data_IF_217940064800
#
_entry.id   IF_217940064800
#
_cell.length_a   1.000
_cell.length_b   1.000
_cell.length_c   1.000
_cell.angle_alpha   90.00
_cell.angle_beta   90.00
_cell.angle_gamma   90.00
#
_symmetry.space_group_name_H-M   'P 1'
#
loop_
_entity.id
_entity.type
_entity.pdbx_description
1 polymer ?
#
# COMPACT_ATOMS: atom_id res chain seq x y z
N UNK A 1 -15.80 12.25 11.62
CA UNK A 1 -15.61 12.64 10.30
C UNK A 1 -16.20 11.35 9.48
N UNK A 2 -16.20 12.16 8.09
CA UNK A 2 -16.49 11.04 7.24
C UNK A 2 -15.58 10.66 6.06
N UNK A 3 -15.20 9.62 5.61
CA UNK A 3 -14.41 9.30 4.32
C UNK A 3 -14.70 9.27 3.16
N UNK A 4 -15.13 9.32 1.79
CA UNK A 4 -15.35 9.28 0.58
C UNK A 4 -13.70 8.89 -0.18
N UNK A 5 -14.17 7.34 -0.64
CA UNK A 5 -13.18 6.70 -1.35
C UNK A 5 -13.63 6.88 -2.83
N UNK A 6 -13.29 6.97 -3.48
CA UNK A 6 -13.40 6.96 -5.38
C UNK A 6 -12.35 6.12 -5.94
N UNK A 7 -12.45 4.92 -6.39
CA UNK A 7 -11.85 4.16 -7.27
C UNK A 7 -11.74 4.75 -8.16
N UNK A 8 -10.56 4.89 -8.76
CA UNK A 8 -9.95 6.12 -9.80
C UNK A 8 -10.10 5.00 -11.14
N UNK A 9 -9.93 3.24 -10.95
CA UNK A 9 -9.66 2.53 -12.18
C UNK A 9 -11.13 2.37 -12.81
N UNK A 10 -12.13 2.30 -11.61
CA UNK A 10 -13.74 2.14 -11.96
C UNK A 10 -14.03 2.81 -12.20
N UNK A 11 -13.95 4.43 -12.03
CA UNK A 11 -14.85 5.58 -12.19
C UNK A 11 -14.68 6.04 -13.23
N UNK A 12 -15.71 5.77 -14.35
CA UNK A 12 -15.91 5.90 -15.67
C UNK A 12 -16.75 6.83 -15.91
N UNK A 13 -16.19 8.50 -15.65
CA UNK A 13 -17.56 9.17 -15.53
C UNK A 13 -18.52 9.29 -17.29
N UNK A 14 -17.53 9.17 -18.46
CA UNK A 14 -18.07 9.28 -19.45
C UNK A 14 -19.34 8.29 -19.83
N UNK A 15 -18.97 6.79 -19.18
CA UNK A 15 -20.06 5.91 -19.79
C UNK A 15 -21.11 5.41 -18.29
N UNK A 16 -21.04 6.30 -17.35
CA UNK A 16 -21.74 5.76 -16.23
C UNK A 16 -22.70 6.99 -16.18
N UNK A 17 -23.19 7.62 -16.79
CA UNK A 17 -24.25 8.71 -16.97
C UNK A 17 -23.71 10.06 -15.46
N UNK A 18 -22.92 9.76 -14.71
CA UNK A 18 -22.99 10.72 -13.54
C UNK A 18 -23.66 10.64 -12.37
N UNK A 19 -24.13 9.64 -12.52
CA UNK A 19 -25.34 9.32 -11.70
C UNK A 19 -24.97 9.88 -10.25
N UNK A 20 -23.70 9.80 -9.69
CA UNK A 20 -23.23 9.92 -8.38
C UNK A 20 -23.55 11.71 -8.16
N UNK A 21 -23.38 12.43 -9.16
CA UNK A 21 -23.52 13.85 -9.40
C UNK A 21 -24.98 13.67 -9.06
N UNK A 22 -25.93 13.48 -10.42
CA UNK A 22 -27.36 13.78 -10.37
C UNK A 22 -28.25 13.37 -9.53
N UNK A 23 -27.81 12.44 -8.40
CA UNK A 23 -28.82 11.92 -7.43
C UNK A 23 -28.12 12.27 -5.81
N UNK A 24 -27.05 12.92 -6.27
CA UNK A 24 -26.60 13.42 -4.79
C UNK A 24 -27.63 14.66 -3.87
N UNK A 25 -28.18 14.20 -2.84
CA UNK A 25 -29.32 15.09 -2.22
C UNK A 25 -28.56 16.40 -2.47
N UNK A 26 -27.61 16.67 -1.39
CA UNK A 26 -26.74 18.16 -1.34
C UNK A 26 -26.56 18.88 -2.43
N UNK A 27 -25.86 18.10 -3.03
CA UNK A 27 -25.74 18.53 -5.27
C UNK A 27 -27.57 19.08 -5.72
N UNK A 28 -28.30 18.45 -5.14
CA UNK A 28 -29.44 19.50 -5.95
C UNK A 28 -29.96 20.14 -5.13
N UNK A 29 -29.72 20.34 -3.60
CA UNK A 29 -29.91 21.52 -2.92
C UNK A 29 -28.65 22.69 -3.59
N UNK A 30 -28.17 22.34 -4.47
CA UNK A 30 -27.20 23.65 -5.21
C UNK A 30 -25.86 23.13 -4.57
N UNK A 31 -25.07 22.90 -3.31
CA UNK A 31 -24.18 22.16 -3.11
C UNK A 31 -23.05 21.59 -4.08
N UNK A 32 -21.81 21.68 -4.00
CA UNK A 32 -20.82 21.52 -4.68
C UNK A 32 -20.07 19.96 -3.99
N UNK A 33 -20.95 19.09 -3.60
CA UNK A 33 -20.45 18.13 -2.47
C UNK A 33 -20.36 16.87 -3.54
N UNK A 34 -20.42 16.85 -4.90
CA UNK A 34 -19.34 15.84 -5.72
C UNK A 34 -19.58 16.90 -7.31
N UNK A 35 -17.75 16.48 -7.41
CA UNK A 35 -17.91 17.49 -9.20
C UNK A 35 -17.42 16.62 -9.98
N UNK A 36 -17.17 16.71 -11.09
CA UNK A 36 -16.44 15.93 -11.64
C UNK A 36 -15.82 16.68 -12.92
N UNK A 37 -14.42 16.01 -12.32
CA UNK A 37 -13.20 16.33 -13.10
C UNK A 37 -12.73 14.94 -14.75
N UNK A 38 -11.77 14.71 -13.81
CA UNK A 38 -11.47 13.51 -14.74
C UNK A 38 -12.37 12.49 -14.53
N UNK A 39 -12.80 12.44 -12.71
CA UNK A 39 -13.30 11.13 -12.18
C UNK A 39 -13.76 12.20 -10.96
N UNK A 40 -15.07 11.55 -10.68
CA UNK A 40 -15.60 11.89 -9.64
C UNK A 40 -14.75 12.30 -8.42
N UNK A 41 -15.24 13.71 -7.59
CA UNK A 41 -14.20 13.94 -6.24
C UNK A 41 -15.80 14.36 -5.50
N UNK A 42 -15.63 14.18 -4.53
CA UNK A 42 -16.17 14.52 -3.38
C UNK A 42 -15.99 14.61 -2.25
N UNK A 43 -16.74 16.06 -1.88
CA UNK A 43 -16.24 16.77 -0.43
C UNK A 43 -16.85 15.88 0.68
N UNK A 44 -15.72 15.61 1.14
CA UNK A 44 -15.79 14.60 2.45
C UNK A 44 -16.69 16.09 3.99
N UNK A 45 -16.28 17.42 3.81
CA UNK A 45 -16.79 18.48 4.29
C UNK A 45 -18.29 18.59 4.37
N UNK A 46 -18.49 18.09 2.82
CA UNK A 46 -20.38 18.80 2.20
C UNK A 46 -21.33 17.62 2.37
N UNK A 47 -20.78 16.20 2.33
CA UNK A 47 -20.94 15.37 2.24
C UNK A 47 -21.54 14.91 3.96
N UNK A 48 -23.22 14.04 3.81
CA UNK A 48 -23.40 13.79 5.06
C UNK A 48 -23.63 12.08 5.01
N UNK A 49 -22.99 11.75 4.10
CA UNK A 49 -22.73 10.19 4.39
C UNK A 49 -24.40 9.64 3.90
N UNK A 50 -25.36 9.80 3.00
CA UNK A 50 -26.40 9.31 2.89
C UNK A 50 -26.36 7.69 2.10
N UNK A 51 -25.26 8.22 1.49
CA UNK A 51 -24.82 6.36 0.68
C UNK A 51 -25.49 6.57 -0.53
N UNK A 52 -26.09 7.45 -1.25
CA UNK A 52 -27.05 7.47 -2.21
C UNK A 52 -26.63 6.91 -3.45
N UNK A 53 -24.91 8.19 -3.57
CA UNK A 53 -24.04 7.99 -4.54
C UNK A 53 -23.55 6.16 -4.91
N UNK A 54 -23.08 5.95 -3.62
CA UNK A 54 -22.88 4.54 -3.53
C UNK A 54 -23.48 3.30 -4.08
N UNK A 55 -24.90 3.41 -3.80
CA UNK A 55 -25.97 2.81 -4.08
C UNK A 55 -26.48 2.93 -5.73
N UNK A 56 -26.37 4.23 -6.07
CA UNK A 56 -26.33 4.60 -7.59
C UNK A 56 -25.73 4.42 -8.39
N UNK A 57 -24.05 4.39 -8.36
CA UNK A 57 -22.86 4.75 -9.15
C UNK A 57 -22.77 2.69 -9.54
N UNK A 58 -23.12 2.87 -11.20
CA UNK A 58 -23.36 1.57 -11.99
C UNK A 58 -21.91 0.79 -11.77
N UNK A 59 -20.74 1.85 -12.23
CA UNK A 59 -19.65 1.27 -11.74
C UNK A 59 -19.20 1.01 -10.48
N UNK A 60 -19.92 0.77 -9.19
CA UNK A 60 -19.62 0.25 -8.07
C UNK A 60 -17.90 0.88 -7.61
N UNK A 61 -17.67 2.15 -7.65
CA UNK A 61 -16.58 2.86 -7.82
C UNK A 61 -16.53 3.82 -6.33
N UNK A 62 -17.53 3.83 -5.76
CA UNK A 62 -17.52 5.00 -4.84
C UNK A 62 -17.99 4.39 -3.32
N UNK A 63 -17.24 4.43 -2.13
CA UNK A 63 -17.30 4.22 -0.77
C UNK A 63 -17.16 5.38 0.08
N UNK A 64 -18.22 5.60 0.70
CA UNK A 64 -18.49 6.33 1.73
C UNK A 64 -18.37 5.46 3.10
N UNK A 65 -17.55 5.93 3.81
CA UNK A 65 -17.28 5.43 5.46
C UNK A 65 -17.38 6.28 6.70
N UNK A 66 -18.13 6.04 7.41
CA UNK A 66 -18.34 6.34 8.56
C UNK A 66 -17.41 6.50 9.64
N UNK A 67 -16.53 7.30 10.32
CA UNK A 67 -15.36 6.57 10.92
C UNK A 67 -15.59 7.49 12.01
N UNK A 68 -15.17 6.50 13.42
CA UNK A 68 -15.53 6.66 14.42
C UNK A 68 -14.08 7.80 14.78
N UNK A 69 -14.67 8.43 15.82
CA UNK A 69 -13.96 9.61 16.28
C UNK A 69 -12.28 9.13 16.45
N UNK A 70 -12.26 8.19 17.19
CA UNK A 70 -11.00 8.00 17.42
C UNK A 70 -9.85 7.65 16.70
N UNK A 71 -10.75 7.70 15.26
CA UNK A 71 -9.49 7.51 13.91
C UNK A 71 -9.23 8.70 13.43
N UNK A 72 -10.06 9.93 13.92
CA UNK A 72 -9.89 11.09 13.65
C UNK A 72 -8.14 11.94 13.98
N UNK A 73 -7.67 12.61 12.81
CA UNK A 73 -6.06 13.22 12.69
C UNK A 73 -5.36 11.69 12.70
N UNK A 74 -5.71 10.24 12.80
CA UNK A 74 -4.60 8.46 12.94
C UNK A 74 -4.34 8.50 11.56
N UNK A 75 -4.79 9.51 10.50
CA UNK A 75 -4.21 8.59 9.22
C UNK A 75 -2.43 8.64 8.97
N UNK A 76 -2.09 7.77 8.91
CA UNK A 76 -0.61 7.10 8.15
C UNK A 76 -0.81 7.65 6.74
N UNK A 77 -0.98 7.16 5.57
CA UNK A 77 -1.12 7.34 4.62
C UNK A 77 -1.98 7.79 3.55
N UNK A 78 -2.56 8.46 2.58
CA UNK A 78 -3.77 9.01 1.91
C UNK A 78 -2.90 9.05 0.73
N UNK A 79 -3.52 8.18 -0.47
CA UNK A 79 -3.34 8.36 -1.87
C UNK A 79 -4.04 9.47 -2.66
N UNK A 80 -3.90 11.08 -1.95
CA UNK A 80 -4.83 11.99 -2.71
C UNK A 80 -6.06 12.36 -1.71
N UNK A 81 -6.88 13.22 -2.77
CA UNK A 81 -8.35 12.87 -2.50
C UNK A 81 -8.78 12.51 -3.31
N UNK A 82 -9.98 11.64 -1.82
CA UNK A 82 -10.72 10.32 -2.13
C UNK A 82 -10.15 9.15 -2.61
N UNK A 83 -8.62 9.09 -2.59
CA UNK A 83 -8.17 7.47 -2.25
C UNK A 83 -7.80 6.75 -1.42
N UNK A 84 -7.44 5.68 -1.35
CA UNK A 84 -7.12 4.90 -0.15
C UNK A 84 -6.32 5.63 0.73
N UNK A 85 -6.81 5.26 2.05
CA UNK A 85 -6.49 5.85 2.76
C UNK A 85 -5.95 4.54 4.44
N UNK A 86 -5.02 4.64 4.56
CA UNK A 86 -4.02 3.82 5.72
C UNK A 86 -4.46 4.61 7.53
N UNK A 87 -4.74 3.47 8.31
CA UNK A 87 -4.76 3.80 9.70
C UNK A 87 -3.87 3.00 9.99
N UNK A 88 -3.32 3.47 11.20
CA UNK A 88 -1.76 2.93 11.65
C UNK A 88 -0.85 1.91 10.92
N UNK A 89 -0.12 1.67 11.31
CA UNK A 89 0.94 0.58 11.08
C UNK A 89 1.18 -0.16 12.07
N UNK A 90 1.33 -1.85 11.82
CA UNK A 90 2.03 -2.89 12.09
C UNK A 90 3.52 -2.66 12.82
N UNK A 91 3.65 -2.94 13.69
CA UNK A 91 5.18 -2.47 14.75
C UNK A 91 5.69 -4.05 14.45
N UNK A 92 7.03 -3.51 14.13
CA UNK A 92 7.95 -4.83 13.99
C UNK A 92 8.65 -4.95 15.09
N UNK A 93 8.51 -6.18 15.50
CA UNK A 93 9.51 -7.07 17.01
C UNK A 93 10.83 -7.69 16.70
N UNK A 94 11.55 -7.03 17.25
CA UNK A 94 13.26 -7.81 17.23
C UNK A 94 13.07 -9.38 17.74
N UNK A 95 13.31 -10.29 16.96
CA UNK A 95 13.03 -11.57 17.44
C UNK A 95 11.93 -12.54 17.20
N UNK A 96 11.25 -11.19 16.50
CA UNK A 96 9.55 -12.09 16.35
C UNK A 96 9.26 -12.26 15.00
N UNK A 97 7.98 -13.38 14.70
CA UNK A 97 7.50 -13.09 13.21
C UNK A 97 6.34 -12.68 13.37
N UNK A 98 5.93 -10.85 12.41
CA UNK A 98 5.21 -10.60 12.99
C UNK A 98 4.17 -10.79 11.34
N UNK A 99 3.25 -11.18 12.07
CA UNK A 99 1.94 -11.87 11.01
C UNK A 99 1.11 -10.65 10.54
N UNK A 100 0.49 -10.25 8.93
CA UNK A 100 -0.35 -8.98 8.92
C UNK A 100 -1.31 -10.05 8.20
N UNK A 101 -2.58 -9.98 8.70
CA UNK A 101 -3.70 -10.79 8.06
C UNK A 101 -5.18 -9.90 7.78
N UNK A 102 -5.27 -10.37 6.71
CA UNK A 102 -6.47 -9.30 6.13
C UNK A 102 -7.18 -9.58 4.80
N UNK A 103 -8.19 -9.18 4.37
CA UNK A 103 -8.45 -8.74 2.84
C UNK A 103 -7.48 -7.88 2.16
N UNK A 104 -8.12 -8.35 0.57
CA UNK A 104 -6.87 -7.85 -0.09
C UNK A 104 -7.18 -6.38 -0.22
N UNK A 105 -6.60 -5.71 -0.72
CA UNK A 105 -7.09 -3.74 -0.29
C UNK A 105 -7.18 -3.12 0.87
N UNK A 106 -7.04 -3.72 2.05
CA UNK A 106 -6.99 -3.21 3.17
C UNK A 106 -5.54 -2.66 3.92
N UNK A 107 -4.75 -2.18 2.87
CA UNK A 107 -3.64 -1.95 2.98
C UNK A 107 -1.93 -2.72 3.36
N UNK A 108 -2.06 -3.75 3.64
CA UNK A 108 -1.40 -4.42 3.82
C UNK A 108 -0.01 -4.23 3.12
N UNK A 109 0.37 -4.15 1.62
CA UNK A 109 0.94 -3.96 1.25
C UNK A 109 1.61 -2.12 1.08
N UNK A 110 0.49 -1.23 1.57
CA UNK A 110 1.31 -0.24 1.57
C UNK A 110 1.65 -0.31 2.65
N UNK A 111 1.56 -0.66 3.76
CA UNK A 111 2.47 -0.66 5.34
C UNK A 111 3.48 -1.44 5.16
N UNK A 112 3.56 -2.35 4.14
CA UNK A 112 5.02 -3.02 4.19
C UNK A 112 5.82 -1.81 3.13
N UNK A 113 5.57 -1.50 2.42
CA UNK A 113 6.19 -0.38 1.74
C UNK A 113 6.26 0.73 2.59
N UNK A 114 5.74 0.92 3.32
CA UNK A 114 6.13 2.52 4.62
C UNK A 114 6.87 1.74 5.53
N UNK A 115 7.12 0.67 5.92
CA UNK A 115 7.95 0.05 6.89
C UNK A 115 9.57 -0.10 6.29
N UNK A 116 9.46 -0.60 4.84
CA UNK A 116 10.47 -0.39 4.22
C UNK A 116 11.22 0.25 3.68
N UNK A 117 11.07 1.82 4.22
CA UNK A 117 11.53 3.21 3.41
C UNK A 117 10.81 3.12 1.81
N UNK A 118 10.56 2.17 1.25
CA UNK A 118 9.76 2.87 -0.19
C UNK A 118 8.76 3.77 -0.24
N UNK A 119 8.10 3.67 0.71
CA UNK A 119 7.09 5.02 0.77
C UNK A 119 6.68 5.80 1.89
N UNK A 120 7.15 7.00 1.98
CA UNK A 120 7.05 8.02 3.16
C UNK A 120 5.87 8.23 3.61
N UNK A 121 5.53 8.27 4.55
CA UNK A 121 4.06 8.40 5.35
C UNK A 121 3.68 10.03 5.02
N UNK A 122 2.39 10.03 4.74
CA UNK A 122 1.89 11.95 4.29
C UNK A 122 0.67 12.42 5.32
N UNK A 123 0.56 11.35 6.68
CA UNK A 123 -0.28 11.59 7.49
C UNK A 123 -1.51 12.46 7.12
N UNK A 124 -2.22 12.01 5.94
CA UNK A 124 -3.17 12.25 4.97
C UNK A 124 -2.92 13.45 4.45
N UNK A 125 -2.21 14.18 4.70
CA UNK A 125 -1.29 15.43 3.22
C UNK A 125 -1.27 14.98 2.48
N UNK A 126 -1.09 15.87 1.36
CA UNK A 126 -0.26 16.12 -0.11
C UNK A 126 1.03 15.51 0.19
N UNK A 127 2.09 16.20 1.32
CA UNK A 127 3.08 15.87 1.90
C UNK A 127 3.62 16.08 2.99
N UNK A 128 4.36 15.37 3.96
CA UNK A 128 4.64 15.17 5.18
C UNK A 128 5.90 15.51 5.63
N UNK A 129 6.58 16.39 6.49
CA UNK A 129 7.68 16.58 7.28
C UNK A 129 8.16 15.04 8.15
N UNK A 130 9.22 14.81 8.15
CA UNK A 130 9.75 13.58 8.93
C UNK A 130 9.44 13.89 10.19
N UNK A 131 9.75 15.44 10.33
CA UNK A 131 9.24 15.78 12.06
C UNK A 131 7.92 15.84 12.60
N UNK A 132 6.62 16.26 11.38
CA UNK A 132 5.41 15.56 12.04
C UNK A 132 5.38 14.16 12.45
N UNK A 133 6.27 13.91 11.08
CA UNK A 133 5.93 11.85 11.26
C UNK A 133 6.18 11.54 12.45
N UNK A 134 7.52 11.96 13.15
CA UNK A 134 8.01 11.77 14.22
C UNK A 134 6.97 12.54 15.41
N UNK A 135 6.75 13.31 15.45
CA UNK A 135 5.60 14.02 16.41
C UNK A 135 4.13 12.96 16.39
N UNK A 136 3.56 13.00 15.43
CA UNK A 136 2.63 12.12 14.94
C UNK A 136 2.74 10.46 16.10
N UNK A 137 3.87 9.91 15.92
CA UNK A 137 4.40 8.87 16.80
C UNK A 137 4.97 8.51 18.15
N UNK A 138 5.09 10.16 18.51
CA UNK A 138 5.75 10.11 19.98
C UNK A 138 5.11 9.18 20.67
N UNK A 139 5.72 8.56 21.29
CA UNK A 139 5.47 7.39 22.80
C UNK A 139 4.92 6.10 22.06
N UNK A 140 5.05 5.58 20.81
CA UNK A 140 5.04 4.83 20.18
C UNK A 140 6.15 3.72 20.00
N UNK A 141 6.40 2.69 20.01
CA UNK A 141 7.10 1.31 19.65
C UNK A 141 7.76 1.77 18.22
N UNK A 142 7.05 2.45 17.47
CA UNK A 142 7.37 2.47 15.72
C UNK A 142 8.16 3.58 15.69
N UNK A 143 8.19 4.69 16.48
CA UNK A 143 9.15 6.08 16.52
C UNK A 143 11.09 5.95 16.43
N UNK A 144 11.12 4.70 16.93
CA UNK A 144 12.29 4.31 16.85
C UNK A 144 12.73 3.46 15.68
N UNK A 145 11.76 3.14 15.22
CA UNK A 145 11.75 2.17 14.28
C UNK A 145 12.05 3.24 12.56
N UNK A 146 11.28 4.28 12.99
CA UNK A 146 11.12 4.90 11.44
C UNK A 146 12.11 6.38 11.63
N UNK A 147 12.82 6.82 12.60
CA UNK A 147 14.35 7.13 13.18
C UNK A 147 14.98 6.73 12.37
N UNK A 148 15.43 5.42 12.33
CA UNK A 148 16.42 4.36 12.47
C UNK A 148 15.94 4.26 10.77
N UNK A 149 14.40 3.92 10.45
CA UNK A 149 14.80 4.17 8.60
C UNK A 149 15.14 5.29 8.20
N UNK A 150 14.90 6.10 8.65
CA UNK A 150 15.31 7.90 8.34
C UNK A 150 16.31 7.62 7.84
N UNK A 151 17.27 7.51 8.65
CA UNK A 151 18.47 7.70 9.20
C UNK A 151 19.46 6.50 8.32
N UNK A 152 18.83 5.81 7.43
CA UNK A 152 19.50 4.67 6.98
C UNK A 152 20.39 3.30 7.60
N UNK A 153 20.13 2.96 9.07
CA UNK A 153 20.48 2.50 10.26
C UNK A 153 19.86 1.28 10.14
N UNK A 154 18.38 1.19 9.34
CA UNK A 154 18.03 -0.30 8.69
C UNK A 154 17.25 -0.37 7.41
N UNK A 155 18.19 -1.43 6.95
CA UNK A 155 17.57 -1.82 5.52
C UNK A 155 16.59 -3.15 5.83
N UNK A 156 15.37 -2.58 5.03
CA UNK A 156 14.93 -4.02 4.78
C UNK A 156 14.75 -4.30 3.80
N UNK A 157 14.81 -6.01 3.98
CA UNK A 157 14.78 -6.38 2.23
C UNK A 157 13.55 -6.70 2.26
N UNK A 158 12.70 -6.75 0.95
CA UNK A 158 11.70 -6.87 0.69
C UNK A 158 11.77 -8.28 -0.71
N UNK A 159 10.81 -9.29 -0.31
CA UNK A 159 10.18 -10.40 -1.23
C UNK A 159 9.66 -9.39 -2.47
N UNK A 160 9.82 -9.21 -3.49
CA UNK A 160 8.74 -8.93 -4.70
C UNK A 160 7.59 -9.47 -4.38
N UNK A 161 6.58 -8.74 -4.58
CA UNK A 161 5.23 -9.35 -4.94
C UNK A 161 5.17 -10.27 -6.49
N UNK A 162 6.02 -9.92 -7.54
CA UNK A 162 6.04 -10.53 -8.90
C UNK A 162 6.94 -11.17 -8.81
N UNK A 163 7.24 -12.43 -8.66
CA UNK A 163 8.67 -13.00 -9.13
C UNK A 163 9.50 -13.34 -10.78
N UNK A 164 7.94 -12.55 -11.09
CA UNK A 164 8.30 -12.90 -13.06
C UNK A 164 9.43 -11.59 -13.35
N UNK A 165 9.31 -10.85 -12.38
CA UNK A 165 10.01 -9.58 -12.63
C UNK A 165 11.77 -9.91 -12.63
N UNK A 166 11.94 -10.90 -12.08
CA UNK A 166 13.48 -11.56 -11.33
C UNK A 166 14.18 -11.64 -12.82
N UNK A 167 13.95 -12.49 -13.56
CA UNK A 167 14.53 -12.49 -14.81
C UNK A 167 14.81 -11.67 -16.02
N UNK A 168 13.71 -10.47 -15.69
CA UNK A 168 13.46 -9.34 -16.49
C UNK A 168 14.94 -8.55 -15.81
N UNK A 169 15.14 -8.22 -15.00
CA UNK A 169 16.49 -7.42 -13.76
C UNK A 169 17.22 -7.82 -14.11
N UNK A 170 17.39 -9.61 -14.40
CA UNK A 170 18.50 -10.12 -14.12
C UNK A 170 19.07 -11.14 -15.09
N UNK A 171 19.94 -11.05 -16.01
CA UNK A 171 20.57 -12.58 -16.70
C UNK A 171 21.56 -12.76 -16.10
N UNK A 172 22.24 -13.86 -16.75
CA UNK A 172 23.04 -15.29 -15.75
C UNK A 172 22.58 -16.36 -14.81
N UNK A 173 23.41 -16.62 -14.42
CA UNK A 173 22.62 -18.06 -13.43
C UNK A 173 22.61 -18.10 -12.06
N UNK A 174 21.16 -18.35 -11.86
CA UNK A 174 21.00 -18.29 -10.19
C UNK A 174 22.16 -18.23 -9.23
N UNK A 175 23.38 -19.38 -9.05
CA UNK A 175 24.13 -19.07 -8.72
C UNK A 175 24.86 -17.37 -8.14
N UNK A 176 25.47 -17.15 -9.69
CA UNK A 176 25.70 -15.66 -10.06
C UNK A 176 24.59 -14.65 -8.97
N UNK A 177 23.58 -14.40 -9.19
CA UNK A 177 22.17 -13.67 -8.70
C UNK A 177 22.58 -13.77 -6.77
N UNK A 178 22.16 -14.93 -6.90
CA UNK A 178 22.49 -15.80 -5.49
C UNK A 178 23.97 -14.96 -4.47
N UNK A 179 24.74 -15.27 -5.29
CA UNK A 179 26.07 -14.63 -4.65
C UNK A 179 26.28 -13.16 -4.51
N UNK A 180 25.98 -12.55 -5.44
CA UNK A 180 25.61 -11.18 -5.56
C UNK A 180 25.22 -10.67 -4.49
N UNK A 181 24.03 -10.87 -3.66
CA UNK A 181 23.08 -10.47 -2.92
C UNK A 181 23.05 -11.45 -1.67
N UNK A 182 24.31 -12.18 -1.65
CA UNK A 182 24.86 -12.81 -0.24
C UNK A 182 25.56 -12.36 0.85
N UNK A 183 24.82 -11.12 1.30
CA UNK A 183 25.72 -10.43 2.66
C UNK A 183 26.01 -10.75 3.84
N UNK A 184 25.36 -12.03 3.99
CA UNK A 184 25.75 -12.75 5.80
C UNK A 184 26.64 -13.92 5.12
N UNK A 185 26.88 -14.85 4.28
CA UNK A 185 27.54 -15.78 4.15
C UNK A 185 26.55 -17.11 4.50
N UNK A 186 25.22 -17.07 4.11
CA UNK A 186 24.41 -17.90 4.51
C UNK A 186 23.68 -18.97 3.03
N UNK A 187 24.19 -18.67 1.80
CA UNK A 187 23.96 -19.37 0.79
C UNK A 187 24.23 -20.53 0.87
N UNK A 188 24.93 -21.93 1.19
CA UNK A 188 25.23 -22.54 1.20
C UNK A 188 23.69 -23.46 1.82
N UNK A 189 23.79 -22.37 3.21
CA UNK A 189 22.58 -23.24 4.33
C UNK A 189 21.42 -22.77 3.88
N UNK A 190 20.87 -22.17 2.45
CA UNK A 190 19.95 -21.71 1.82
C UNK A 190 19.70 -22.41 0.88
N UNK A 191 20.28 -22.98 0.30
CA UNK A 191 20.57 -23.94 -0.85
C UNK A 191 20.12 -24.79 -0.64
N UNK A 192 20.77 -25.27 0.48
CA UNK A 192 19.88 -26.18 1.42
C UNK A 192 18.51 -26.53 1.55
N UNK A 193 17.88 -25.24 2.12
CA UNK A 193 17.52 -25.56 2.80
C UNK A 193 15.70 -25.56 2.17
N UNK A 194 16.30 -24.87 1.06
CA UNK A 194 15.04 -24.20 -0.04
C UNK A 194 15.33 -24.87 -1.55
N UNK A 195 15.87 -26.32 -1.07
CA UNK A 195 16.08 -27.37 -2.32
C UNK A 195 16.38 -26.75 -3.97
N UNK A 196 17.38 -25.93 -3.47
CA UNK A 196 18.08 -25.37 -4.67
C UNK A 196 19.12 -25.35 -5.63
N UNK A 197 20.27 -26.54 -5.31
CA UNK A 197 21.01 -27.59 -5.82
C UNK A 197 21.03 -27.50 -7.28
N UNK A 198 19.43 -27.97 -7.74
CA UNK A 198 19.45 -28.59 -9.57
C UNK A 198 19.10 -27.28 -9.97
N UNK A 199 18.75 -25.64 -9.43
CA UNK A 199 19.14 -24.61 -10.40
C UNK A 199 19.49 -23.54 -9.94
N UNK A 200 20.56 -24.30 -9.30
CA UNK A 200 22.11 -22.79 -8.87
C UNK A 200 22.97 -22.82 -10.34
N UNK A 201 22.81 -23.87 -11.07
CA UNK A 201 23.41 -23.57 -12.62
C UNK A 201 22.46 -23.07 -13.42
N UNK A 202 21.69 -23.16 -13.03
CA UNK A 202 20.63 -22.90 -14.98
C UNK A 202 20.34 -21.49 -14.54
N UNK A 203 20.00 -20.79 -16.12
CA UNK A 203 19.66 -19.70 -16.37
C UNK A 203 18.70 -19.43 -15.51
N UNK A 204 18.46 -17.68 -14.72
CA UNK A 204 17.07 -17.32 -13.76
C UNK A 204 15.94 -17.31 -14.95
N UNK A 205 16.16 -17.18 -16.52
CA UNK A 205 14.80 -17.17 -17.30
C UNK A 205 14.43 -18.35 -17.58
N UNK A 206 14.98 -19.40 -17.47
CA UNK A 206 14.59 -21.01 -17.50
C UNK A 206 14.10 -21.63 -16.47
N UNK A 207 13.85 -21.00 -15.10
CA UNK A 207 13.20 -21.99 -14.02
C UNK A 207 11.63 -21.66 -14.28
N UNK A 208 11.64 -22.66 -13.46
CA UNK A 208 9.46 -22.47 -13.26
C UNK A 208 9.83 -21.70 -12.13
N UNK A 209 7.93 -21.36 -12.08
CA UNK A 209 8.07 -19.88 -11.10
C UNK A 209 7.82 -20.91 -9.59
N UNK A 210 7.86 -22.25 -9.40
CA UNK A 210 7.97 -22.82 -8.12
C UNK A 210 9.49 -22.45 -7.85
N UNK A 211 10.19 -22.56 -8.50
CA UNK A 211 11.20 -22.28 -8.51
C UNK A 211 11.92 -20.84 -8.31
N UNK A 212 11.66 -20.20 -9.14
CA UNK A 212 11.94 -18.82 -8.88
C UNK A 212 11.45 -18.28 -7.42
N UNK A 213 10.15 -18.33 -7.20
CA UNK A 213 9.56 -18.48 -5.99
C UNK A 213 10.64 -18.31 -4.63
N UNK A 214 11.29 -19.74 -4.39
CA UNK A 214 11.88 -20.13 -3.98
C UNK A 214 13.70 -19.32 -3.92
N UNK A 215 14.17 -19.17 -5.16
CA UNK A 215 14.67 -18.24 -5.54
C UNK A 215 14.60 -16.71 -5.00
N UNK A 216 13.50 -16.47 -4.97
CA UNK A 216 12.90 -15.16 -4.58
C UNK A 216 13.16 -15.29 -2.40
N UNK A 217 12.84 -16.27 -2.44
CA UNK A 217 12.58 -16.11 -0.60
C UNK A 217 14.57 -16.04 -0.06
#
# INVERSE_FOLDING_TARGET
>A
MRIAVVDKERCQPKKCGQECLKYCPKVRSGDETVVIAEKAVISEKLCVGCGICIKKCPMKAIQIVGLPERLEGREVHRYGVNGFVLYNLPVPRSGAVVGILGANGTGKSTAVRILSGQLKPNLGKEEADWEEIFERFSGTELLDYLKKLRDGKIRASIKPQYIETIPKAFRGKTRELLEKFDERSILDEAVEKLNLKASLNREVGDLSGGELQRVAI
#
